data_IF_123278795032
#
_entry.id   IF_123278795032
#
_cell.length_a   1.000
_cell.length_b   1.000
_cell.length_c   1.000
_cell.angle_alpha   90.00
_cell.angle_beta   90.00
_cell.angle_gamma   90.00
#
_symmetry.space_group_name_H-M   'P 1'
#
loop_
_entity.id
_entity.type
_entity.pdbx_description
1 polymer ?
#
# COMPACT_ATOMS: atom_id res chain seq x y z
N UNK A 1 -12.21 9.40 2.94
CA UNK A 1 -11.50 8.69 2.88
C UNK A 1 -9.97 8.93 2.59
N UNK A 2 -8.98 9.30 3.38
CA UNK A 2 -7.81 9.99 2.56
C UNK A 2 -7.35 9.13 1.78
N UNK A 3 -7.08 9.82 0.15
CA UNK A 3 -6.49 9.36 -0.79
C UNK A 3 -4.91 9.18 -0.43
N UNK A 4 -4.68 7.84 -0.55
CA UNK A 4 -3.51 7.53 -0.13
C UNK A 4 -2.35 7.71 -1.73
N UNK A 5 -1.28 7.91 -1.28
CA UNK A 5 -0.48 9.39 -2.38
C UNK A 5 1.35 8.19 -2.07
N UNK A 6 1.61 8.02 -3.38
CA UNK A 6 2.83 7.70 -3.24
C UNK A 6 3.47 8.58 -2.35
N UNK A 7 4.73 8.20 -1.38
CA UNK A 7 5.47 8.72 -0.22
C UNK A 7 4.93 8.91 0.62
N UNK A 8 3.41 8.52 1.16
CA UNK A 8 2.82 8.53 2.03
C UNK A 8 3.39 7.30 2.89
N UNK A 9 3.50 7.62 4.52
CA UNK A 9 3.90 6.89 5.86
C UNK A 9 2.38 5.96 6.18
N UNK A 10 1.98 5.11 5.98
CA UNK A 10 1.14 4.05 6.37
C UNK A 10 1.12 3.30 7.83
N UNK A 11 -0.03 3.21 8.89
CA UNK A 11 0.25 2.68 9.59
C UNK A 11 -0.22 1.11 9.24
N UNK A 12 0.74 0.66 9.22
CA UNK A 12 0.79 -0.72 8.82
C UNK A 12 2.10 -1.79 9.16
N UNK A 13 1.92 -3.07 10.07
CA UNK A 13 3.26 -3.46 10.64
C UNK A 13 3.66 -3.94 9.33
N UNK A 14 4.70 -4.13 8.85
CA UNK A 14 6.03 -4.81 8.28
C UNK A 14 6.28 -6.52 9.01
N UNK A 15 5.83 -7.13 8.13
CA UNK A 15 6.27 -8.21 7.90
C UNK A 15 7.35 -8.92 8.32
N UNK A 16 8.48 -8.38 8.21
CA UNK A 16 9.78 -8.97 8.40
C UNK A 16 10.55 -8.35 9.84
N UNK A 17 10.50 -7.08 10.18
CA UNK A 17 11.03 -6.05 11.18
C UNK A 17 9.82 -5.80 12.34
N UNK A 18 8.44 -5.90 11.99
CA UNK A 18 7.45 -5.66 12.75
C UNK A 18 7.41 -3.84 13.21
N UNK A 19 8.23 -3.11 12.73
CA UNK A 19 8.07 -2.04 12.61
C UNK A 19 6.68 -1.43 11.55
N UNK A 20 5.78 -0.35 12.64
CA UNK A 20 4.41 -0.40 12.67
C UNK A 20 3.95 0.77 11.07
N UNK A 21 4.89 1.08 10.76
CA UNK A 21 4.87 2.47 9.78
C UNK A 21 5.80 1.41 8.15
N UNK A 22 4.85 1.87 6.76
CA UNK A 22 5.28 1.05 5.83
C UNK A 22 4.91 2.63 5.27
N UNK A 23 5.62 2.64 3.93
CA UNK A 23 5.74 4.18 2.84
C UNK A 23 5.23 3.67 1.57
N UNK A 24 4.22 3.89 0.88
CA UNK A 24 3.84 3.87 -0.23
C UNK A 24 4.63 4.40 -1.31
N UNK A 25 5.31 2.97 -2.46
CA UNK A 25 5.94 3.57 -3.26
C UNK A 25 5.73 3.32 -4.35
N UNK A 26 4.62 2.62 -4.61
CA UNK A 26 3.83 2.64 -5.99
C UNK A 26 1.96 2.50 -5.78
N UNK A 27 1.45 2.85 -6.06
CA UNK A 27 -0.26 2.67 -6.53
C UNK A 27 -0.46 2.33 -8.56
N UNK A 28 -0.60 1.04 -8.33
CA UNK A 28 -0.94 0.70 -9.36
C UNK A 28 -3.26 0.32 -9.86
N UNK A 29 -3.37 0.83 -10.39
CA UNK A 29 -4.93 0.63 -10.44
C UNK A 29 -5.52 -0.59 -11.42
N UNK A 30 -6.01 -1.77 -10.86
CA UNK A 30 -6.47 -3.21 -11.68
C UNK A 30 -7.87 -2.77 -11.89
N UNK A 31 -8.01 -2.73 -13.68
CA UNK A 31 -9.71 -2.63 -13.74
C UNK A 31 -10.27 -4.27 -13.56
N UNK A 32 -10.92 -4.72 -13.14
CA UNK A 32 -11.61 -5.99 -13.02
C UNK A 32 -13.06 -5.43 -13.99
N UNK A 33 -13.42 -6.29 -13.84
CA UNK A 33 -14.75 -6.58 -15.10
C UNK A 33 -15.68 -6.06 -14.73
N UNK A 34 -16.03 -5.95 -13.61
CA UNK A 34 -16.99 -5.39 -12.60
C UNK A 34 -16.64 -3.87 -11.68
N UNK A 35 -15.36 -3.88 -11.00
CA UNK A 35 -14.86 -3.15 -10.22
C UNK A 35 -13.23 -2.98 -10.62
N UNK A 36 -12.95 -1.39 -10.03
CA UNK A 36 -11.59 -1.02 -9.78
C UNK A 36 -10.80 -0.98 -8.51
N UNK A 37 -10.03 -2.04 -8.26
CA UNK A 37 -8.58 -1.94 -7.28
C UNK A 37 -7.79 -1.39 -7.24
N UNK A 38 -7.08 -1.30 -6.57
CA UNK A 38 -5.77 -0.55 -6.10
C UNK A 38 -5.15 -1.60 -5.63
N UNK A 39 -3.83 -1.38 -5.93
CA UNK A 39 -2.39 -1.99 -5.50
C UNK A 39 -1.38 -1.30 -5.20
N UNK A 40 -1.54 -1.47 -3.79
CA UNK A 40 -0.44 -0.48 -3.32
C UNK A 40 1.10 -1.36 -2.97
N UNK A 41 1.73 -0.55 -3.57
CA UNK A 41 3.54 -1.38 -3.13
C UNK A 41 4.01 -0.17 -1.94
N UNK A 42 4.37 -1.20 -0.88
CA UNK A 42 4.96 -0.70 0.14
C UNK A 42 6.41 -1.20 0.68
N UNK A 43 6.87 -0.38 1.09
CA UNK A 43 8.44 -0.25 1.92
C UNK A 43 8.32 -0.07 3.06
N UNK A 44 8.68 -1.02 3.85
CA UNK A 44 9.26 -0.78 5.44
C UNK A 44 10.31 0.54 5.20
N UNK A 45 10.45 1.70 5.83
CA UNK A 45 11.38 2.41 5.73
C UNK A 45 12.28 1.91 6.81
N UNK A 46 12.50 1.12 7.82
CA UNK A 46 13.62 0.51 8.75
C UNK A 46 13.93 -0.54 8.13
N UNK A 47 13.79 -1.30 7.08
CA UNK A 47 14.58 -2.22 7.28
C UNK A 47 14.60 -2.49 5.33
N UNK A 48 13.71 -1.64 4.55
CA UNK A 48 14.04 -2.22 3.09
C UNK A 48 13.01 -3.23 2.88
N UNK A 49 11.93 -3.81 3.45
CA UNK A 49 11.28 -4.78 2.87
C UNK A 49 10.08 -4.30 2.05
N UNK A 50 10.05 -4.93 0.97
CA UNK A 50 8.95 -4.30 0.30
C UNK A 50 7.51 -5.49 0.36
N UNK A 51 6.63 -4.96 0.77
CA UNK A 51 5.52 -5.75 0.36
C UNK A 51 3.98 -5.17 -0.51
N UNK A 52 3.11 -5.85 -0.55
CA UNK A 52 1.86 -5.54 -1.45
C UNK A 52 0.25 -5.32 -0.70
N UNK A 53 -0.18 -4.54 -0.82
CA UNK A 53 -1.33 -4.61 -0.56
C UNK A 53 -2.80 -4.13 -1.23
N UNK A 54 -3.94 -5.27 -1.39
CA UNK A 54 -4.86 -4.88 -2.27
C UNK A 54 -6.03 -4.09 -1.65
N UNK A 55 -6.27 -3.32 -1.86
CA UNK A 55 -7.97 -2.33 -1.51
C UNK A 55 -8.82 -2.67 -2.51
N UNK A 56 -10.49 -2.06 -2.06
CA UNK A 56 -11.13 -1.86 -3.16
C UNK A 56 -11.12 -0.31 -3.36
N UNK A 57 -11.21 -0.05 -4.79
CA UNK A 57 -11.47 1.91 -5.10
C UNK A 57 -13.05 1.32 -4.39
N UNK A 58 -13.02 2.00 -3.42
CA UNK A 58 -14.35 2.45 -2.94
C UNK A 58 -15.08 3.86 -4.17
N UNK A 59 -16.33 3.53 -4.71
CA UNK A 59 -16.98 4.11 -5.68
C UNK A 59 -17.62 5.12 -5.05
#
# INVERSE_FOLDING_TARGET
MNQLAIGQLIQKRCTRCFHDELKIIKIDSKEFSEKVAYVFWTQCPKCGNNDTNLTQADR
#
